data_IF_054984662974
#
_entry.id   IF_054984662974
#
_cell.length_a   1.000
_cell.length_b   1.000
_cell.length_c   1.000
_cell.angle_alpha   90.00
_cell.angle_beta   90.00
_cell.angle_gamma   90.00
#
_symmetry.space_group_name_H-M   'P 1'
#
loop_
_entity.id
_entity.type
_entity.pdbx_description
1 polymer ?
#
# COMPACT_ATOMS: atom_id res chain seq x y z
N UNK A 1 -4.63 16.21 -39.55
CA UNK A 1 -4.51 15.59 -38.74
C UNK A 1 -3.54 16.42 -37.80
N UNK A 2 -4.10 17.18 -36.84
CA UNK A 2 -2.97 17.76 -35.64
C UNK A 2 -2.33 16.79 -34.69
N UNK A 3 -1.67 16.82 -34.72
CA UNK A 3 -0.75 15.90 -33.64
C UNK A 3 -0.62 16.83 -32.50
N UNK A 4 -1.49 17.03 -31.43
CA UNK A 4 -1.44 18.19 -30.42
C UNK A 4 -0.10 17.34 -29.70
N UNK A 5 0.97 18.34 -29.51
CA UNK A 5 2.40 17.50 -28.54
C UNK A 5 1.74 17.53 -27.03
N UNK A 6 2.01 16.32 -25.94
CA UNK A 6 1.82 16.39 -25.02
C UNK A 6 2.73 17.43 -24.34
N UNK A 7 1.38 18.84 -23.29
CA UNK A 7 2.82 19.08 -22.51
C UNK A 7 3.80 18.67 -21.55
N UNK A 8 4.85 18.72 -21.93
CA UNK A 8 6.34 18.53 -20.99
C UNK A 8 6.11 19.29 -20.17
N UNK A 9 5.72 18.69 -19.15
CA UNK A 9 6.14 19.45 -17.55
C UNK A 9 7.92 19.29 -17.44
N UNK A 10 8.37 20.24 -16.87
CA UNK A 10 9.45 19.92 -16.00
C UNK A 10 10.20 19.11 -15.30
N UNK A 11 11.18 19.03 -15.26
CA UNK A 11 11.48 18.30 -13.51
C UNK A 11 10.91 18.34 -12.71
N UNK A 12 10.26 17.71 -11.67
CA UNK A 12 9.63 17.60 -10.50
C UNK A 12 10.24 18.36 -9.44
N UNK A 13 10.20 19.67 -9.05
CA UNK A 13 10.85 20.18 -8.13
C UNK A 13 9.95 19.82 -6.58
N UNK A 14 11.10 19.18 -5.78
CA UNK A 14 10.47 19.23 -4.23
C UNK A 14 10.05 20.38 -3.85
N UNK A 15 9.14 20.65 -3.36
CA UNK A 15 8.83 22.30 -2.38
C UNK A 15 9.05 22.02 -0.78
N UNK A 16 10.39 22.63 -0.51
CA UNK A 16 10.89 22.42 0.48
C UNK A 16 10.50 23.80 1.29
N UNK A 17 10.27 24.31 2.13
CA UNK A 17 9.77 25.83 2.76
C UNK A 17 10.96 26.13 4.10
N UNK A 18 11.31 27.30 3.87
CA UNK A 18 12.52 27.09 4.78
C UNK A 18 11.63 27.40 6.04
N UNK A 19 10.42 27.84 6.26
CA UNK A 19 9.35 27.78 7.11
C UNK A 19 8.00 27.33 6.79
N UNK A 20 7.25 26.57 8.02
CA UNK A 20 6.01 25.70 7.62
C UNK A 20 6.19 24.08 7.63
N UNK A 21 4.97 23.47 7.58
CA UNK A 21 5.01 21.58 7.84
C UNK A 21 5.96 21.38 6.64
N UNK A 22 6.38 19.79 6.94
CA UNK A 22 7.32 19.35 6.19
C UNK A 22 6.20 18.29 5.07
N UNK A 23 6.14 19.04 3.98
CA UNK A 23 5.32 18.31 2.94
C UNK A 23 6.22 16.97 2.17
N UNK A 24 5.34 16.13 2.38
CA UNK A 24 5.61 14.93 1.97
C UNK A 24 5.06 14.57 0.26
N UNK A 25 5.24 15.52 -0.39
CA UNK A 25 4.29 15.09 -1.32
C UNK A 25 2.50 14.93 -1.64
N UNK A 26 1.98 14.44 -2.96
CA UNK A 26 0.73 13.61 -3.00
C UNK A 26 1.18 12.35 -2.30
N UNK A 27 0.01 11.74 -1.27
CA UNK A 27 0.64 10.42 -0.75
C UNK A 27 -0.67 9.44 -0.59
N UNK A 28 -0.99 8.56 -0.53
CA UNK A 28 -1.93 7.66 -0.45
C UNK A 28 -2.15 6.61 0.68
N UNK A 29 -0.84 6.22 1.01
CA UNK A 29 -0.61 5.33 1.97
C UNK A 29 0.90 6.06 2.77
N UNK A 30 0.94 5.34 4.20
CA UNK A 30 1.85 5.73 4.86
C UNK A 30 2.06 4.82 6.46
N UNK A 31 3.27 4.08 6.34
CA UNK A 31 3.25 3.29 7.62
C UNK A 31 4.65 3.70 8.69
N UNK A 32 4.41 3.52 9.74
CA UNK A 32 5.76 3.27 10.73
C UNK A 32 6.46 1.69 10.49
N UNK A 33 7.82 1.76 10.31
CA UNK A 33 8.18 0.44 10.37
C UNK A 33 10.03 0.80 11.31
N UNK A 34 10.78 -0.09 11.49
CA UNK A 34 12.09 0.17 12.69
C UNK A 34 12.98 0.01 11.05
N UNK A 35 13.71 0.55 10.45
CA UNK A 35 14.07 0.31 9.41
C UNK A 35 15.94 1.29 9.81
N UNK A 36 15.96 2.10 10.10
CA UNK A 36 17.13 2.97 10.18
C UNK A 36 17.56 2.14 11.92
N UNK A 37 16.94 2.06 12.96
CA UNK A 37 16.84 1.67 14.08
C UNK A 37 16.37 0.64 14.31
N UNK A 38 16.26 -0.65 15.49
CA UNK A 38 15.59 -1.39 16.30
C UNK A 38 14.29 -0.67 16.71
N UNK A 39 14.80 0.28 17.06
CA UNK A 39 13.14 1.17 17.86
C UNK A 39 13.33 2.70 17.11
N UNK A 40 13.34 2.41 15.95
CA UNK A 40 12.97 3.70 15.02
C UNK A 40 11.67 3.65 14.69
N UNK A 41 11.07 4.64 14.09
CA UNK A 41 10.02 5.12 14.04
C UNK A 41 10.16 5.90 12.60
N UNK A 42 10.44 5.10 11.52
CA UNK A 42 10.76 5.84 10.47
C UNK A 42 9.60 5.94 9.85
N UNK A 43 9.07 7.03 8.72
CA UNK A 43 8.16 6.80 8.19
C UNK A 43 8.18 6.42 6.66
N UNK A 44 7.44 5.46 6.62
CA UNK A 44 7.85 4.97 5.03
C UNK A 44 6.27 5.49 4.05
N UNK A 45 6.37 6.18 3.28
CA UNK A 45 4.93 6.60 2.37
C UNK A 45 5.10 6.52 1.06
N UNK A 46 4.16 6.09 0.75
CA UNK A 46 3.28 5.77 -1.34
C UNK A 46 2.75 7.14 -1.49
N UNK A 47 3.69 7.73 -2.55
CA UNK A 47 3.32 9.14 -3.26
C UNK A 47 3.03 8.74 -4.74
N UNK A 48 1.51 9.05 -4.68
CA UNK A 48 0.43 8.71 -6.46
C UNK A 48 1.64 8.82 -7.25
N UNK A 49 1.14 8.24 -8.75
CA UNK A 49 2.24 8.32 -9.70
C UNK A 49 3.93 7.66 -9.76
N UNK A 50 4.30 7.54 -8.41
CA UNK A 50 5.85 7.74 -8.18
C UNK A 50 6.02 6.14 -7.59
N UNK A 51 6.88 6.41 -5.82
CA UNK A 51 6.91 5.24 -5.39
C UNK A 51 7.14 5.49 -4.09
N UNK A 52 7.83 4.36 -3.17
CA UNK A 52 7.95 4.58 -2.20
C UNK A 52 9.27 5.38 -1.46
N UNK A 53 8.86 6.13 -0.25
CA UNK A 53 9.92 6.60 -0.17
C UNK A 53 9.94 6.34 1.61
N UNK A 54 11.24 6.72 2.26
CA UNK A 54 11.76 6.73 3.51
C UNK A 54 12.15 7.76 3.93
N UNK A 55 11.41 8.14 5.28
CA UNK A 55 11.88 9.37 5.99
C UNK A 55 12.23 8.58 7.20
N UNK A 56 13.77 8.29 7.51
CA UNK A 56 14.57 8.11 8.74
C UNK A 56 14.51 9.14 9.63
N UNK A 57 13.31 8.38 11.30
CA UNK A 57 12.97 9.00 11.84
C UNK A 57 12.95 8.71 12.98
N UNK A 58 13.56 9.15 14.67
CA UNK A 58 13.13 8.54 15.52
C UNK A 58 12.05 8.95 16.34
N UNK A 59 11.59 10.32 16.02
CA UNK A 59 11.16 11.06 16.86
C UNK A 59 10.39 11.91 16.30
N UNK A 60 10.11 11.38 14.88
CA UNK A 60 9.36 12.01 13.66
C UNK A 60 9.12 13.95 14.22
N UNK A 61 10.24 14.36 13.78
CA UNK A 61 10.28 16.02 13.77
C UNK A 61 10.85 16.63 12.76
N UNK A 62 10.47 17.92 12.43
CA UNK A 62 10.69 18.98 11.02
C UNK A 62 12.52 18.96 11.02
N UNK A 63 13.07 18.24 11.97
CA UNK A 63 14.49 18.49 11.43
C UNK A 63 14.61 16.97 10.76
N UNK A 64 14.42 16.12 10.98
CA UNK A 64 14.28 14.51 10.60
C UNK A 64 13.58 14.36 9.62
N UNK A 65 12.87 14.87 8.96
CA UNK A 65 11.53 14.88 8.11
C UNK A 65 12.01 15.76 7.18
N UNK A 66 12.66 16.73 7.58
CA UNK A 66 13.55 17.74 6.05
C UNK A 66 14.50 17.35 5.40
N UNK A 67 15.04 16.17 6.03
CA UNK A 67 16.10 15.35 5.50
C UNK A 67 16.07 14.80 3.88
N UNK A 68 16.43 14.65 2.54
CA UNK A 68 16.18 14.14 1.74
C UNK A 68 16.16 12.53 2.19
N UNK A 69 14.57 12.20 1.71
CA UNK A 69 14.36 11.13 1.66
C UNK A 69 14.87 9.89 1.08
N UNK A 70 14.61 8.89 0.72
CA UNK A 70 15.56 7.55 0.17
C UNK A 70 14.58 6.95 -0.38
N UNK A 71 14.82 6.53 -1.92
CA UNK A 71 13.82 6.20 -2.56
C UNK A 71 13.45 4.63 -2.37
N UNK A 72 12.43 3.76 -1.55
CA UNK A 72 12.60 2.24 -1.36
C UNK A 72 12.18 1.64 -2.79
N UNK A 73 11.97 1.93 -3.73
CA UNK A 73 11.25 0.98 -4.83
C UNK A 73 11.44 1.72 -6.32
N UNK A 74 11.24 1.14 -7.38
CA UNK A 74 11.05 1.65 -8.73
C UNK A 74 9.86 2.80 -8.83
N UNK A 75 9.44 3.38 -9.91
CA UNK A 75 8.35 4.12 -9.52
C UNK A 75 7.02 2.95 -10.21
N UNK A 76 6.25 2.96 -9.65
CA UNK A 76 5.07 1.67 -9.14
C UNK A 76 4.16 2.78 -10.05
N UNK A 77 3.68 3.56 -10.61
CA UNK A 77 3.43 4.45 -11.69
C UNK A 77 1.36 4.35 -11.29
N UNK A 78 1.17 4.18 -9.95
CA UNK A 78 -0.40 4.26 -9.56
C UNK A 78 -0.37 4.26 -8.29
N UNK A 79 -1.82 4.68 -7.96
CA UNK A 79 -1.97 4.81 -6.43
C UNK A 79 -1.55 3.64 -5.39
N UNK A 80 -1.42 3.16 -4.44
CA UNK A 80 -0.66 2.36 -3.83
C UNK A 80 -1.29 2.43 -2.02
N UNK A 81 -2.33 1.60 -1.69
CA UNK A 81 -2.13 1.74 -0.42
C UNK A 81 -1.17 0.84 0.35
N UNK A 82 -0.65 1.15 1.55
CA UNK A 82 0.93 -0.15 2.04
C UNK A 82 0.61 -0.48 3.27
N UNK A 83 0.85 -0.98 4.07
CA UNK A 83 1.55 -1.93 5.50
C UNK A 83 2.66 -2.76 4.98
N UNK A 84 3.22 -2.30 6.73
CA UNK A 84 4.07 -3.12 6.80
C UNK A 84 3.75 -4.49 7.26
N UNK A 85 4.42 -5.51 7.32
CA UNK A 85 4.00 -6.82 7.82
C UNK A 85 5.32 -7.68 8.05
N UNK A 86 5.07 -8.59 9.16
CA UNK A 86 6.36 -9.41 9.70
C UNK A 86 5.64 -10.86 8.94
N UNK A 87 5.08 -11.38 8.25
CA UNK A 87 4.59 -12.74 7.77
C UNK A 87 5.52 -13.67 7.81
N UNK A 88 7.10 -13.66 8.30
CA UNK A 88 8.30 -14.55 8.38
C UNK A 88 8.24 -14.61 9.83
N UNK A 89 7.61 -14.07 10.44
CA UNK A 89 7.42 -14.01 12.25
C UNK A 89 9.04 -13.43 12.45
N UNK A 90 9.89 -13.06 11.64
CA UNK A 90 11.39 -13.01 11.84
C UNK A 90 11.81 -11.37 13.14
N UNK A 91 10.77 -10.84 13.19
CA UNK A 91 11.03 -9.15 13.53
C UNK A 91 11.85 -8.16 12.44
N UNK A 92 11.67 -8.41 10.91
CA UNK A 92 12.16 -7.69 9.78
C UNK A 92 10.47 -7.44 9.05
N UNK A 93 10.20 -6.86 9.36
CA UNK A 93 9.24 -6.28 8.30
C UNK A 93 9.54 -6.19 7.02
N UNK A 94 8.41 -6.61 5.99
CA UNK A 94 8.35 -6.40 4.38
C UNK A 94 6.91 -5.23 4.21
N UNK A 95 6.55 -5.18 2.94
CA UNK A 95 5.14 -4.95 2.63
C UNK A 95 4.27 -5.78 2.02
N UNK A 96 3.00 -4.91 1.83
CA UNK A 96 1.89 -5.20 1.01
C UNK A 96 1.73 -3.80 0.21
N UNK A 97 0.99 -3.76 -0.56
CA UNK A 97 0.93 -2.72 -1.06
C UNK A 97 -0.14 -3.42 -1.81
N UNK A 98 -1.16 -2.14 -2.20
CA UNK A 98 -2.70 -2.36 -2.68
C UNK A 98 -2.77 -1.54 -4.47
N UNK A 99 -3.28 -2.45 -5.42
CA UNK A 99 -3.61 -1.77 -6.48
C UNK A 99 -4.82 -1.18 -6.81
N UNK A 100 -5.19 -0.02 -7.11
CA UNK A 100 -6.81 0.27 -7.66
C UNK A 100 -7.31 -0.97 -8.33
N UNK A 101 -7.29 -1.79 -9.11
CA UNK A 101 -7.11 -3.00 -9.46
C UNK A 101 -7.80 -4.05 -8.02
N UNK A 102 -7.66 -3.78 -6.96
CA UNK A 102 -8.04 -4.22 -6.06
C UNK A 102 -7.03 -5.63 -5.71
N UNK A 103 -6.40 -5.96 -6.48
CA UNK A 103 -5.03 -6.84 -6.24
C UNK A 103 -4.23 -6.37 -4.72
N UNK A 104 -3.79 -7.06 -4.15
CA UNK A 104 -2.72 -7.41 -3.20
C UNK A 104 -1.39 -7.94 -3.83
N UNK A 105 -0.18 -7.07 -3.85
CA UNK A 105 1.04 -7.31 -4.36
C UNK A 105 2.26 -7.28 -2.64
N UNK A 106 3.25 -8.24 -2.59
CA UNK A 106 4.04 -8.58 -1.61
C UNK A 106 5.43 -7.98 -1.95
N UNK A 107 5.45 -6.69 -1.49
CA UNK A 107 7.25 -6.16 -1.46
C UNK A 107 7.47 -7.13 -0.77
N UNK A 108 9.02 -7.85 -0.55
CA UNK A 108 10.26 -8.13 -0.13
C UNK A 108 11.22 -7.07 0.61
N UNK A 109 11.62 -6.86 1.39
CA UNK A 109 12.94 -5.69 1.81
C UNK A 109 13.65 -6.87 1.89
N UNK A 110 14.99 -6.04 0.83
CA UNK A 110 16.61 -6.56 0.51
C UNK A 110 16.93 -5.53 0.64
N UNK A 111 18.64 -5.82 1.49
CA UNK A 111 19.40 -5.05 1.59
C UNK A 111 19.11 -4.40 3.04
N UNK A 112 20.20 -3.39 3.58
CA UNK A 112 20.07 -2.95 4.91
C UNK A 112 20.36 -1.56 4.92
N UNK A 113 19.53 -0.42 6.12
CA UNK A 113 20.28 0.81 5.79
C UNK A 113 21.19 1.15 5.77
N UNK A 114 21.93 2.16 4.71
CA UNK A 114 20.79 3.29 4.35
C UNK A 114 20.15 2.60 2.78
N UNK A 115 20.73 1.39 2.04
CA UNK A 115 21.13 1.35 0.69
C UNK A 115 20.01 0.14 0.63
N UNK A 116 19.13 -0.24 1.68
CA UNK A 116 17.11 -0.85 1.38
C UNK A 116 16.72 -0.97 0.46
N UNK A 117 15.99 -1.55 -0.08
CA UNK A 117 15.32 -1.41 -0.97
C UNK A 117 14.07 -2.56 -0.70
N UNK A 118 12.75 -2.19 -1.60
CA UNK A 118 11.61 -2.99 -1.69
C UNK A 118 11.53 -3.83 -2.82
N UNK A 119 11.37 -5.11 -3.06
CA UNK A 119 11.50 -6.19 -4.01
C UNK A 119 10.51 -6.23 -4.71
N UNK A 120 9.41 -6.09 -5.71
CA UNK A 120 8.23 -6.57 -6.32
C UNK A 120 7.98 -7.79 -6.39
N UNK A 121 7.33 -8.66 -5.45
CA UNK A 121 7.30 -10.42 -5.50
C UNK A 121 6.29 -10.57 -6.14
N UNK A 122 5.23 -9.72 -7.18
CA UNK A 122 3.84 -10.04 -7.70
C UNK A 122 3.12 -10.26 -6.69
N UNK A 123 1.56 -10.29 -7.21
CA UNK A 123 0.24 -10.80 -6.33
C UNK A 123 0.87 -11.72 -5.28
N UNK A 124 -0.40 -11.20 -4.24
CA UNK A 124 -0.13 -12.48 -3.15
C UNK A 124 -1.12 -13.61 -3.41
N UNK A 125 -1.33 -14.94 -3.71
CA UNK A 125 -1.49 -15.80 -3.68
C UNK A 125 -2.13 -16.44 -2.85
N UNK A 126 -3.12 -17.16 -3.49
CA UNK A 126 -3.67 -18.47 -2.12
C UNK A 126 -3.18 -19.51 -2.34
N UNK A 127 -3.07 -20.49 -1.33
CA UNK A 127 -1.51 -21.65 -1.77
C UNK A 127 -2.48 -22.71 -1.84
N UNK A 128 -3.57 -22.80 -1.88
CA UNK A 128 -4.46 -24.32 -2.34
C UNK A 128 -4.92 -24.25 -3.80
N UNK A 129 -5.24 -22.86 -3.97
CA UNK A 129 -5.97 -22.77 -5.19
C UNK A 129 -5.45 -21.89 -6.58
N UNK A 130 -3.95 -21.06 -6.03
CA UNK A 130 -3.04 -20.92 -6.76
C UNK A 130 -4.34 -19.25 -7.16
N UNK A 131 -4.93 -18.49 -6.96
CA UNK A 131 -5.55 -17.76 -7.44
C UNK A 131 -5.04 -16.43 -6.80
N UNK A 132 -4.78 -15.01 -7.25
CA UNK A 132 -4.48 -14.44 -6.24
C UNK A 132 -5.50 -13.58 -5.81
N UNK A 133 -5.47 -12.78 -4.76
CA UNK A 133 -6.02 -12.26 -3.59
C UNK A 133 -6.89 -10.93 -4.42
N UNK A 134 -8.40 -10.84 -4.56
CA UNK A 134 -8.87 -9.38 -4.93
C UNK A 134 -10.19 -8.60 -3.84
N UNK A 135 -9.60 -7.60 -3.39
CA UNK A 135 -10.84 -7.37 -3.45
C UNK A 135 -12.02 -7.03 -4.38
N UNK A 136 -13.24 -6.88 -4.73
CA UNK A 136 -14.05 -6.48 -5.55
C UNK A 136 -13.80 -4.96 -5.37
N UNK A 137 -14.83 -4.41 -6.96
CA UNK A 137 -15.32 -3.11 -6.81
C UNK A 137 -16.61 -3.15 -6.60
N UNK A 138 -17.22 -4.47 -6.27
CA UNK A 138 -18.79 -4.03 -6.13
C UNK A 138 -18.60 -3.73 -4.11
N UNK A 139 -19.55 -2.60 -3.99
CA UNK A 139 -20.21 -3.04 -2.82
C UNK A 139 -21.52 -3.02 -3.25
N UNK A 140 -22.05 -4.37 -2.36
CA UNK A 140 -23.13 -4.61 -2.48
C UNK A 140 -24.33 -4.35 -1.40
N UNK A 141 -23.34 -3.45 -0.73
CA UNK A 141 -24.98 -2.52 -0.11
C UNK A 141 -25.00 -1.52 -0.41
N UNK A 142 -24.35 -1.17 -1.80
CA UNK A 142 -24.33 0.31 -2.63
C UNK A 142 -24.95 -0.33 -3.45
N UNK A 143 -26.55 -0.23 -3.50
CA UNK A 143 -27.09 -0.72 -4.76
C UNK A 143 -27.04 0.15 -6.38
N UNK A 144 -27.40 1.93 -5.63
CA UNK A 144 -27.16 2.61 -6.42
C UNK A 144 -25.91 3.55 -6.82
N UNK A 145 -25.17 3.82 -7.82
CA UNK A 145 -23.82 4.41 -7.51
C UNK A 145 -24.38 6.16 -7.59
N UNK A 146 -25.60 6.60 -7.95
CA UNK A 146 -25.84 8.05 -8.11
C UNK A 146 -27.13 7.84 -7.39
N UNK A 147 -27.46 7.73 -5.98
CA UNK A 147 -28.44 8.28 -4.97
C UNK A 147 -27.58 10.07 -4.83
N UNK A 148 -29.12 10.49 -4.27
CA UNK A 148 -28.66 12.30 -4.28
C UNK A 148 -28.03 12.60 -2.78
N UNK A 149 -27.97 11.20 -2.28
CA UNK A 149 -26.40 11.37 -0.89
C UNK A 149 -25.34 11.68 -1.18
N UNK A 150 -24.91 11.56 -2.00
CA UNK A 150 -23.25 12.26 -2.53
C UNK A 150 -22.83 10.97 -3.68
N UNK A 151 -22.05 11.86 -4.45
CA UNK A 151 -21.41 11.29 -5.81
C UNK A 151 -19.90 10.86 -5.32
N UNK A 152 -20.03 8.93 -5.62
CA UNK A 152 -18.78 8.26 -5.49
C UNK A 152 -18.92 7.90 -6.74
N UNK A 153 -17.64 8.12 -7.92
CA UNK A 153 -17.21 7.44 -8.63
C UNK A 153 -16.68 6.17 -8.60
N UNK A 154 -17.45 5.25 -9.43
CA UNK A 154 -16.85 3.90 -9.32
C UNK A 154 -15.80 3.60 -9.75
N UNK A 155 -15.42 4.16 -10.38
CA UNK A 155 -13.83 4.01 -10.90
C UNK A 155 -12.73 4.16 -9.43
N UNK A 156 -13.83 5.15 -8.13
CA UNK A 156 -12.66 5.28 -7.26
C UNK A 156 -13.04 4.69 -5.78
N UNK A 157 -13.87 3.10 -6.13
CA UNK A 157 -13.88 2.41 -4.60
C UNK A 157 -13.03 1.70 -4.12
N UNK A 158 -12.04 1.68 -5.64
CA UNK A 158 -11.05 0.45 -4.64
C UNK A 158 -9.39 1.01 -4.68
N UNK A 159 -9.97 2.21 -3.82
CA UNK A 159 -8.80 2.71 -2.64
C UNK A 159 -8.60 1.97 -1.67
N UNK A 160 -7.67 0.92 -1.91
CA UNK A 160 -7.74 -0.08 -0.34
C UNK A 160 -6.66 0.45 0.14
N UNK A 161 -6.84 0.37 1.69
CA UNK A 161 -6.19 0.96 2.91
C UNK A 161 -6.05 -0.37 3.44
N UNK A 162 -4.97 -1.33 3.32
CA UNK A 162 -4.88 -2.62 4.13
C UNK A 162 -3.81 -2.03 5.64
N UNK A 163 -4.40 -2.94 6.57
CA UNK A 163 -3.65 -2.77 7.74
C UNK A 163 -3.28 -4.36 8.38
N UNK A 164 -2.18 -4.06 8.41
CA UNK A 164 -1.66 -5.76 9.60
C UNK A 164 -1.96 -6.11 10.51
N UNK A 165 -2.80 -6.84 11.25
CA UNK A 165 -3.45 -6.86 12.36
C UNK A 165 -2.49 -8.18 13.27
N UNK A 166 -1.90 -8.33 14.09
CA UNK A 166 -1.02 -9.93 14.72
C UNK A 166 -2.33 -10.49 15.58
N UNK A 167 -3.22 -11.25 15.60
CA UNK A 167 -3.65 -12.10 16.70
C UNK A 167 -2.90 -13.04 17.60
N UNK A 168 -2.92 -12.67 18.95
CA UNK A 168 -2.39 -13.33 19.53
C UNK A 168 -1.02 -14.04 19.67
N UNK A 169 -0.70 -14.75 20.85
CA UNK A 169 0.87 -15.40 20.42
C UNK A 169 0.72 -16.18 19.28
N UNK A 170 -0.25 -16.53 18.47
CA UNK A 170 -0.12 -17.76 17.60
C UNK A 170 0.69 -16.92 16.39
N UNK A 171 0.91 -16.40 16.23
CA UNK A 171 2.01 -15.95 15.00
C UNK A 171 1.04 -15.91 13.76
N UNK A 172 -0.01 -15.96 13.40
CA UNK A 172 -1.33 -15.82 12.49
C UNK A 172 -0.96 -13.94 11.98
N UNK A 173 -0.94 -13.73 10.96
CA UNK A 173 -1.16 -12.75 10.09
C UNK A 173 -2.26 -12.07 9.32
N UNK A 174 -3.64 -11.89 10.18
CA UNK A 174 -4.48 -11.05 9.07
C UNK A 174 -4.70 -9.80 8.67
N UNK A 175 -4.72 -9.61 7.94
CA UNK A 175 -5.03 -9.03 6.97
C UNK A 175 -6.61 -8.24 7.03
N UNK A 176 -6.44 -6.66 7.41
CA UNK A 176 -7.57 -5.98 7.45
C UNK A 176 -7.49 -4.73 6.57
N UNK A 177 -8.43 -4.87 4.97
CA UNK A 177 -8.28 -3.77 4.28
C UNK A 177 -9.84 -3.38 4.16
N UNK A 178 -9.59 -1.70 4.52
CA UNK A 178 -10.59 -0.81 3.96
C UNK A 178 -10.70 -0.67 2.51
N UNK A 179 -11.73 0.04 2.49
CA UNK A 179 -11.73 0.82 0.87
C UNK A 179 -12.63 1.89 0.68
N UNK A 180 -12.63 2.81 -0.07
CA UNK A 180 -13.03 4.09 -0.13
C UNK A 180 -14.90 3.76 -0.38
N UNK A 181 -15.53 2.53 -0.39
CA UNK A 181 -16.91 2.55 -0.14
C UNK A 181 -17.81 2.44 1.24
N UNK A 182 -16.52 2.19 2.11
CA UNK A 182 -16.73 2.05 3.73
C UNK A 182 -16.78 0.22 3.65
N UNK A 183 -16.21 -0.33 3.11
CA UNK A 183 -15.96 -1.77 3.49
C UNK A 183 -15.41 -2.01 4.32
N UNK A 184 -14.96 -3.03 4.74
CA UNK A 184 -13.92 -3.50 5.60
C UNK A 184 -14.07 -4.94 5.22
N UNK A 185 -12.51 -6.00 4.87
CA UNK A 185 -12.75 -6.62 4.62
C UNK A 185 -11.62 -7.52 5.55
N UNK A 186 -12.29 -8.61 5.97
CA UNK A 186 -11.12 -9.09 7.17
C UNK A 186 -10.54 -10.71 6.22
N UNK A 187 -9.59 -10.64 5.86
CA UNK A 187 -8.60 -11.96 5.64
C UNK A 187 -7.97 -12.62 7.03
N UNK A 188 -8.57 -13.92 7.75
CA UNK A 188 -7.94 -14.45 8.91
C UNK A 188 -7.00 -15.13 8.06
N UNK A 189 -5.60 -15.26 8.76
CA UNK A 189 -4.21 -16.52 8.07
C UNK A 189 -4.69 -17.95 8.65
N UNK A 190 -4.78 -18.42 8.03
CA UNK A 190 -5.22 -19.69 7.78
C UNK A 190 -3.94 -20.48 8.06
N UNK A 191 -2.31 -20.07 7.73
CA UNK A 191 -1.47 -20.70 7.68
C UNK A 191 -0.92 -21.04 9.13
N UNK A 192 0.40 -22.54 9.39
CA UNK A 192 0.69 -22.76 10.32
C UNK A 192 1.71 -22.18 10.98
N UNK A 193 1.92 -20.70 10.77
CA UNK A 193 3.10 -19.87 11.11
C UNK A 193 4.23 -20.21 10.31
N UNK A 194 4.94 -19.26 9.78
CA UNK A 194 6.44 -19.28 9.16
C UNK A 194 6.50 -19.51 7.91
N UNK A 195 5.26 -19.62 7.07
CA UNK A 195 5.37 -19.43 5.41
C UNK A 195 4.81 -18.47 4.95
N UNK A 196 4.37 -18.64 3.45
CA UNK A 196 3.36 -17.35 3.03
C UNK A 196 1.99 -17.33 3.68
N UNK A 197 1.15 -16.64 4.24
CA UNK A 197 0.17 -16.39 4.39
C UNK A 197 -0.86 -16.85 3.48
N UNK A 198 -1.95 -17.63 4.54
CA UNK A 198 -3.27 -18.48 3.30
C UNK A 198 -4.47 -17.62 4.16
N UNK A 199 -4.51 -17.08 3.03
CA UNK A 199 -6.08 -16.23 2.99
C UNK A 199 -7.41 -17.26 2.32
N UNK A 200 -8.58 -17.31 3.15
CA UNK A 200 -9.06 -18.32 2.38
C UNK A 200 -10.75 -16.85 1.44
N UNK A 201 -11.03 -17.37 0.32
CA UNK A 201 -11.67 -16.23 0.14
C UNK A 201 -12.88 -17.06 -1.23
N UNK A 202 -13.90 -16.25 -1.50
CA UNK A 202 -14.98 -16.88 -2.72
C UNK A 202 -14.66 -16.66 -4.05
N UNK A 203 -14.48 -17.55 -4.95
CA UNK A 203 -13.64 -17.20 -6.63
C UNK A 203 -14.97 -16.13 -6.91
N UNK A 204 -14.39 -15.05 -7.81
CA UNK A 204 -15.47 -14.29 -8.99
C UNK A 204 -14.25 -14.46 -9.74
N UNK A 205 -15.11 -13.54 -11.16
CA UNK A 205 -14.99 -13.41 -12.34
C UNK A 205 -14.59 -12.03 -12.37
N UNK A 206 -14.05 -10.84 -12.70
CA UNK A 206 -13.80 -9.92 -12.98
C UNK A 206 -13.87 -8.97 -13.97
N UNK A 207 -14.87 -8.37 -14.54
CA UNK A 207 -15.38 -8.27 -15.96
C UNK A 207 -14.63 -6.67 -15.96
N UNK A 208 -13.88 -6.65 -16.89
CA UNK A 208 -13.32 -5.06 -16.54
C UNK A 208 -14.41 -4.10 -17.37
N UNK A 209 -15.24 -5.05 -18.07
CA UNK A 209 -16.33 -3.66 -19.03
C UNK A 209 -17.35 -3.50 -18.51
N UNK A 210 -17.75 -3.52 -16.78
CA UNK A 210 -18.82 -3.27 -15.90
C UNK A 210 -18.24 -2.25 -15.32
N UNK A 211 -17.33 -1.90 -15.21
CA UNK A 211 -16.47 -0.86 -14.32
C UNK A 211 -16.60 0.51 -14.93
#
# INVERSE_FOLDING_TARGET
MTIEKPIVFGERKHLIMDYGPVSFGMIIGGCFMSISAKDSRDLVVSRIWDQLYLYAAKEINDEELSKKPIALTKNLGGARGLAAIDWKCNGIEDLILTGRDGFISYFERKGEYPDLYFEDKGYVYDKDKELPFNIPWENSELLETDSLDGYSDPGFHNYLYPIYYKFGDAGACNLIIGDSSGNLWWMPDLSNQFEKPRYEGTRYIKDKNKV
#
